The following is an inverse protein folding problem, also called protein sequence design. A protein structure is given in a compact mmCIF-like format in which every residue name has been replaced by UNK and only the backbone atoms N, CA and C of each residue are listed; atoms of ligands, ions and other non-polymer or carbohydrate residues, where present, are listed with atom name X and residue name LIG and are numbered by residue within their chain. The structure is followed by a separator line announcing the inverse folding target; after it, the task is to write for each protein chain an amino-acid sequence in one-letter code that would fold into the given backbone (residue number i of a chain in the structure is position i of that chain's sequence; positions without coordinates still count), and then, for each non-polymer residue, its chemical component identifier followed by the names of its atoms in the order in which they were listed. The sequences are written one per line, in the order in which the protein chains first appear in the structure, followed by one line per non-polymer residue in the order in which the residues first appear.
data_IF_752182203025
#
_entry.id   IF_752182203025
#
_cell.length_a   1.000
_cell.length_b   1.000
_cell.length_c   1.000
_cell.angle_alpha   90.00
_cell.angle_beta   90.00
_cell.angle_gamma   90.00
#
_symmetry.space_group_name_H-M   'P 1'
#
loop_
_entity.id
_entity.type
_entity.pdbx_description
1 polymer ?
#
# COMPACT_ATOMS: atom_id res chain seq x y z
N UNK A 1 31.42 23.65 -14.07
CA UNK A 1 31.47 22.28 -14.44
C UNK A 1 30.60 21.49 -14.11
N UNK A 2 29.56 21.32 -14.26
CA UNK A 2 29.18 20.46 -15.30
C UNK A 2 28.44 18.53 -14.40
N UNK A 3 27.42 18.66 -14.23
CA UNK A 3 26.99 17.45 -14.20
C UNK A 3 25.91 17.25 -14.60
N UNK A 4 25.58 17.75 -15.31
CA UNK A 4 24.14 17.38 -16.44
C UNK A 4 24.07 16.65 -17.70
N UNK A 5 23.87 15.47 -17.11
CA UNK A 5 23.98 13.70 -18.51
C UNK A 5 23.00 12.74 -17.95
N UNK A 6 21.82 13.04 -17.36
CA UNK A 6 21.18 11.97 -16.88
C UNK A 6 19.43 12.12 -17.73
N UNK A 7 19.87 12.62 -18.65
CA UNK A 7 18.85 12.43 -20.11
C UNK A 7 19.02 10.94 -20.38
N UNK A 8 18.17 10.20 -20.24
CA UNK A 8 17.70 8.82 -20.69
C UNK A 8 16.90 9.63 -21.50
N UNK A 9 17.43 9.78 -22.82
CA UNK A 9 17.30 10.39 -24.22
C UNK A 9 16.05 9.12 -24.46
N UNK A 10 14.79 9.40 -24.05
CA UNK A 10 13.49 8.90 -24.14
C UNK A 10 13.06 9.40 -26.02
N UNK A 11 13.47 10.69 -25.56
CA UNK A 11 12.99 11.33 -27.30
C UNK A 11 13.76 10.17 -28.13
N UNK A 12 14.82 9.67 -28.21
CA UNK A 12 15.51 9.16 -29.00
C UNK A 12 15.19 7.57 -29.12
N UNK A 13 14.91 7.24 -28.01
CA UNK A 13 14.12 5.60 -28.03
C UNK A 13 12.35 5.74 -28.70
N UNK A 14 12.15 6.55 -28.35
CA UNK A 14 10.61 7.17 -29.34
C UNK A 14 10.53 7.11 -30.31
N UNK A 15 11.68 7.77 -30.89
CA UNK A 15 11.93 8.12 -32.19
C UNK A 15 12.07 6.88 -33.02
N UNK A 16 12.63 6.31 -32.23
CA UNK A 16 13.52 4.98 -33.33
C UNK A 16 12.53 3.79 -32.78
N UNK A 17 11.45 3.68 -32.39
CA UNK A 17 10.55 2.97 -32.32
C UNK A 17 9.30 3.52 -32.88
N UNK A 18 9.11 4.57 -32.85
CA UNK A 18 8.10 4.98 -34.36
C UNK A 18 8.49 5.33 -35.65
N UNK A 19 9.90 4.83 -35.57
CA UNK A 19 9.94 5.37 -37.67
C UNK A 19 10.37 3.78 -38.08
N UNK A 20 10.52 2.85 -37.03
CA UNK A 20 10.76 1.03 -37.60
C UNK A 20 9.11 0.55 -37.54
N UNK A 21 9.17 0.59 -39.20
CA UNK A 21 7.74 -0.54 -39.36
C UNK A 21 7.75 -2.01 -37.95
N UNK A 22 6.47 -1.93 -37.06
CA UNK A 22 6.66 -3.19 -36.39
C UNK A 22 6.99 -4.42 -36.49
N UNK A 23 7.81 -4.89 -36.47
CA UNK A 23 7.95 -6.56 -37.04
C UNK A 23 7.09 -7.56 -36.28
N UNK A 24 6.31 -6.80 -34.68
CA UNK A 24 5.14 -7.50 -34.27
C UNK A 24 4.05 -6.78 -34.67
N UNK A 25 3.07 -7.97 -35.13
CA UNK A 25 1.76 -7.15 -35.01
C UNK A 25 1.30 -7.68 -33.74
N UNK A 26 0.70 -6.48 -33.16
CA UNK A 26 -0.20 -6.84 -31.71
C UNK A 26 -1.27 -7.70 -31.90
N UNK A 27 -1.64 -8.31 -30.79
CA UNK A 27 -1.92 -9.57 -31.05
C UNK A 27 -3.62 -8.66 -30.63
N UNK A 28 -4.26 -9.80 -31.22
CA UNK A 28 -5.86 -9.01 -31.55
C UNK A 28 -6.53 -8.90 -29.41
N UNK A 29 -5.86 -9.21 -29.01
CA UNK A 29 -6.36 -9.71 -27.28
C UNK A 29 -4.92 -8.55 -26.41
N UNK A 30 -4.26 -7.85 -27.22
CA UNK A 30 -3.11 -7.36 -26.14
C UNK A 30 -3.79 -5.97 -25.98
N UNK A 31 -4.43 -5.33 -26.00
CA UNK A 31 -5.36 -4.09 -25.38
C UNK A 31 -5.87 -4.94 -24.34
N UNK A 32 -6.50 -5.98 -23.88
CA UNK A 32 -7.24 -6.62 -23.14
C UNK A 32 -6.38 -7.31 -22.48
N UNK A 33 -5.46 -7.36 -22.00
CA UNK A 33 -4.49 -8.06 -21.28
C UNK A 33 -3.17 -6.85 -20.85
N UNK A 34 -3.06 -5.99 -21.47
CA UNK A 34 -2.60 -4.99 -21.22
C UNK A 34 -3.49 -4.05 -19.78
N UNK A 35 -4.81 -3.58 -20.09
CA UNK A 35 -5.74 -3.04 -19.46
C UNK A 35 -6.01 -4.43 -18.56
N UNK A 36 -5.98 -5.25 -18.29
CA UNK A 36 -6.42 -6.12 -17.20
C UNK A 36 -5.23 -6.02 -16.24
N UNK A 37 -4.03 -6.05 -16.79
CA UNK A 37 -2.61 -6.05 -15.57
C UNK A 37 -2.80 -4.66 -14.82
N UNK A 38 -2.90 -3.77 -15.76
CA UNK A 38 -3.13 -2.53 -15.33
C UNK A 38 -4.03 -2.35 -13.86
N UNK A 39 -5.42 -2.75 -14.36
CA UNK A 39 -6.46 -2.69 -13.68
C UNK A 39 -6.12 -3.77 -12.17
N UNK A 40 -5.19 -4.56 -12.56
CA UNK A 40 -5.08 -5.23 -11.21
C UNK A 40 -3.86 -4.53 -10.00
N UNK A 41 -2.71 -3.61 -11.33
CA UNK A 41 -1.63 -2.83 -10.55
C UNK A 41 -2.47 -1.99 -9.63
N UNK A 42 -3.28 -1.09 -10.36
CA UNK A 42 -4.03 0.02 -9.80
C UNK A 42 -4.87 -0.24 -8.65
N UNK A 43 -5.94 -1.58 -8.65
CA UNK A 43 -6.21 -2.05 -7.53
C UNK A 43 -5.74 -2.56 -6.05
N UNK A 44 -4.85 -2.32 -6.67
CA UNK A 44 -3.95 -3.41 -5.41
C UNK A 44 -3.07 -1.63 -4.91
N UNK A 45 -2.41 -0.88 -5.33
CA UNK A 45 -2.16 0.52 -5.11
C UNK A 45 -3.77 1.21 -4.12
N UNK A 46 -4.64 0.94 -4.42
CA UNK A 46 -5.93 1.64 -3.65
C UNK A 46 -6.27 1.13 -2.73
N UNK A 47 -6.20 -0.32 -2.46
CA UNK A 47 -6.20 -1.36 -1.77
C UNK A 47 -5.60 -1.10 -0.83
N UNK A 48 -4.40 -1.20 -0.93
CA UNK A 48 -2.94 -0.45 0.11
C UNK A 48 -2.76 1.08 0.62
N UNK A 49 -3.29 1.84 -0.33
CA UNK A 49 -3.37 3.36 0.02
C UNK A 49 -4.87 3.08 1.52
N UNK A 50 -6.05 2.64 1.14
CA UNK A 50 -7.00 2.99 1.90
C UNK A 50 -6.78 2.08 3.05
N UNK A 51 -6.21 1.11 3.19
CA UNK A 51 -5.69 0.12 4.25
C UNK A 51 -4.48 0.93 5.03
N UNK A 52 -3.59 2.15 4.65
CA UNK A 52 -2.89 2.79 5.23
C UNK A 52 -3.28 4.09 5.59
N UNK A 53 -4.46 4.71 5.14
CA UNK A 53 -5.24 5.74 5.80
C UNK A 53 -5.76 4.90 6.75
N UNK A 54 -6.40 3.85 7.21
CA UNK A 54 -7.06 3.46 8.22
C UNK A 54 -6.67 3.41 8.92
N UNK A 55 -5.24 2.87 9.11
CA UNK A 55 -4.08 2.18 10.30
C UNK A 55 -3.44 3.75 10.77
N UNK A 56 -3.26 4.96 9.65
CA UNK A 56 -2.95 6.40 10.20
C UNK A 56 -4.36 6.71 10.94
N UNK A 57 -5.19 6.36 11.05
CA UNK A 57 -6.43 7.16 11.66
C UNK A 57 -6.92 6.84 13.17
N UNK A 58 -6.10 5.24 12.48
CA UNK A 58 -5.99 4.38 14.43
C UNK A 58 -4.70 4.91 15.03
N UNK A 59 -3.57 5.30 14.64
CA UNK A 59 -2.66 5.07 15.09
C UNK A 59 -2.51 7.09 15.62
N UNK A 60 -3.52 7.61 14.72
CA UNK A 60 -4.08 9.44 15.15
C UNK A 60 -4.59 8.77 16.69
N UNK A 61 -5.70 8.22 16.57
CA UNK A 61 -6.63 8.31 17.93
C UNK A 61 -5.63 7.39 18.69
N UNK A 62 -4.90 6.75 18.86
CA UNK A 62 -3.77 6.58 19.79
C UNK A 62 -2.92 7.71 20.33
N UNK A 63 -2.41 7.95 19.47
CA UNK A 63 -1.50 9.23 19.90
C UNK A 63 -2.18 10.51 20.66
N UNK A 64 -3.18 10.72 20.30
CA UNK A 64 -4.14 12.00 20.69
C UNK A 64 -4.57 11.50 22.34
N UNK A 65 -4.69 10.19 22.63
CA UNK A 65 -5.08 9.29 23.64
C UNK A 65 -3.94 9.46 24.50
N UNK A 66 -2.64 8.81 23.92
CA UNK A 66 -1.39 9.06 24.31
C UNK A 66 -1.02 10.51 24.74
N UNK A 67 -1.31 11.34 24.24
CA UNK A 67 -1.01 12.54 25.05
C UNK A 67 -2.13 13.27 26.18
N UNK A 68 -3.19 12.57 25.69
CA UNK A 68 -4.31 13.44 27.50
C UNK A 68 -3.93 11.94 28.23
N UNK A 69 -3.70 11.13 27.96
CA UNK A 69 -3.24 10.34 29.34
C UNK A 69 -1.83 11.30 29.58
N UNK A 70 -0.91 11.15 29.01
CA UNK A 70 0.01 12.12 29.81
C UNK A 70 0.13 13.34 30.16
N UNK A 71 -0.89 14.70 30.26
CA UNK A 71 -1.34 15.56 30.07
C UNK A 71 -2.18 15.68 31.02
N UNK A 72 -3.21 14.74 31.28
CA UNK A 72 -4.18 14.64 32.13
C UNK A 72 -3.72 13.63 33.28
N UNK A 73 -3.39 12.80 33.76
CA UNK A 73 -2.71 12.03 34.30
C UNK A 73 -1.56 11.63 35.14
N UNK A 74 -0.70 12.46 34.37
CA UNK A 74 0.78 12.52 34.65
C UNK A 74 1.48 11.11 34.57
N UNK A 75 1.02 10.20 33.94
CA UNK A 75 1.27 9.19 33.48
C UNK A 75 2.86 9.55 32.81
N UNK A 76 3.73 8.58 33.62
CA UNK A 76 5.31 8.36 33.01
C UNK A 76 5.94 7.75 32.06
N UNK A 77 6.56 7.94 31.63
CA UNK A 77 7.25 7.36 30.16
C UNK A 77 7.25 6.24 30.81
N UNK A 78 7.86 5.94 32.17
CA UNK A 78 8.64 4.36 33.01
C UNK A 78 7.36 3.82 33.13
N UNK A 79 6.18 4.57 33.41
CA UNK A 79 5.18 3.48 33.67
C UNK A 79 4.84 2.73 32.39
N UNK A 80 4.57 3.71 31.38
CA UNK A 80 3.92 3.31 30.60
C UNK A 80 5.19 1.70 29.18
N UNK A 81 6.52 2.40 29.63
CA UNK A 81 7.22 1.10 29.34
C UNK A 81 7.04 -0.48 30.28
N UNK A 82 6.75 0.34 31.46
CA UNK A 82 6.75 -1.03 32.34
C UNK A 82 5.38 -2.02 31.87
N UNK A 83 4.45 -1.33 31.81
CA UNK A 83 3.43 -1.41 31.40
C UNK A 83 2.71 -2.63 29.77
N UNK A 84 4.07 -1.89 28.84
CA UNK A 84 4.56 -2.47 27.51
C UNK A 84 5.38 -3.80 27.68
N UNK A 85 6.28 -3.61 28.30
CA UNK A 85 7.66 -5.28 28.61
C UNK A 85 6.39 -6.30 29.49
N UNK A 86 5.90 -5.51 30.56
CA UNK A 86 5.14 -6.74 31.75
C UNK A 86 4.00 -7.34 30.97
N UNK A 87 3.39 -6.52 29.78
CA UNK A 87 2.27 -7.03 29.09
C UNK A 87 2.59 -7.38 27.44
N UNK A 88 3.84 -7.58 27.16
CA UNK A 88 4.15 -7.60 25.86
C UNK A 88 3.45 -8.21 24.69
N UNK A 89 3.57 -9.96 25.65
CA UNK A 89 2.99 -10.54 24.48
C UNK A 89 1.31 -10.36 23.59
N UNK A 90 0.69 -10.04 25.20
CA UNK A 90 -0.60 -9.31 25.10
C UNK A 90 -0.79 -8.29 24.03
N UNK A 91 0.36 -7.04 24.37
CA UNK A 91 0.00 -5.74 23.50
C UNK A 91 0.07 -6.05 22.46
N UNK A 92 1.43 -6.93 22.13
CA UNK A 92 1.76 -7.17 20.65
C UNK A 92 0.64 -8.48 20.05
N UNK A 93 0.51 -9.44 20.72
CA UNK A 93 -0.63 -10.41 19.80
C UNK A 93 -2.18 -9.13 19.77
N UNK A 94 -2.76 -8.67 20.35
CA UNK A 94 -3.68 -7.38 20.28
C UNK A 94 -3.43 -6.29 19.14
N UNK A 95 -2.44 -5.88 18.68
CA UNK A 95 -2.16 -5.62 17.56
C UNK A 95 -1.63 -5.98 16.51
N UNK A 96 -1.17 -7.12 16.72
CA UNK A 96 -0.81 -8.09 15.34
C UNK A 96 -2.22 -8.38 14.80
N UNK A 97 -3.17 -8.75 15.42
CA UNK A 97 -4.35 -9.47 15.43
C UNK A 97 -5.03 -8.70 14.90
N UNK A 98 -5.29 -7.06 15.72
CA UNK A 98 -5.98 -5.87 15.03
C UNK A 98 -5.38 -5.56 13.68
N UNK A 99 -4.41 -5.31 13.35
CA UNK A 99 -3.70 -4.99 11.66
C UNK A 99 -4.02 -6.17 10.67
N UNK A 100 -3.95 -7.12 11.57
CA UNK A 100 -4.28 -8.80 10.60
C UNK A 100 -5.53 -8.33 10.15
N UNK A 101 -6.53 -8.32 10.92
CA UNK A 101 -7.99 -8.09 10.96
C UNK A 101 -7.98 -6.96 9.60
N UNK A 102 -7.67 -5.91 10.02
CA UNK A 102 -7.96 -4.56 8.89
C UNK A 102 -7.50 -4.99 7.75
N UNK A 103 -6.50 -5.71 7.83
CA UNK A 103 -5.40 -6.43 6.43
C UNK A 103 -6.13 -6.87 5.44
N UNK A 104 -6.90 -7.83 6.12
CA UNK A 104 -8.00 -9.02 6.17
C UNK A 104 -9.16 -8.46 5.48
N UNK A 105 -9.44 -7.71 5.78
CA UNK A 105 -10.79 -6.76 5.61
C UNK A 105 -10.47 -6.28 4.54
N UNK A 106 -9.49 -4.92 4.48
CA UNK A 106 -9.51 -3.92 3.41
C UNK A 106 -8.72 -4.04 1.95
N UNK A 107 -7.56 -5.35 2.58
CA UNK A 107 -7.28 -5.69 1.43
C UNK A 107 -7.65 -7.44 0.57
N UNK A 108 -7.25 -7.88 1.82
CA UNK A 108 -7.74 -9.38 1.74
C UNK A 108 -8.59 -9.74 1.05
N UNK A 109 -10.27 -9.22 1.30
CA UNK A 109 -11.44 -9.55 0.85
C UNK A 109 -11.75 -9.25 -0.16
N UNK A 110 -11.52 -7.75 -0.74
CA UNK A 110 -11.33 -6.93 -1.72
C UNK A 110 -10.35 -7.64 -2.90
N UNK A 111 -9.62 -8.21 -2.41
CA UNK A 111 -8.59 -8.63 -3.63
C UNK A 111 -9.49 -9.90 -3.62
N UNK A 112 -9.81 -10.70 -3.09
CA UNK A 112 -10.03 -11.77 -3.37
C UNK A 112 -11.78 -11.75 -4.37
N UNK A 113 -12.38 -10.52 -3.44
CA UNK A 113 -13.64 -10.12 -4.68
C UNK A 113 -13.37 -9.89 -5.89
N UNK A 114 -12.54 -8.93 -6.29
CA UNK A 114 -11.80 -8.82 -7.65
C UNK A 114 -11.69 -9.76 -8.36
N UNK A 115 -10.52 -10.30 -7.87
CA UNK A 115 -10.11 -11.59 -8.75
C UNK A 115 -11.16 -12.64 -8.87
N UNK A 116 -12.09 -12.98 -8.45
CA UNK A 116 -13.17 -13.99 -8.10
C UNK A 116 -14.01 -12.91 -9.14
N UNK A 117 -14.73 -12.11 -9.59
CA UNK A 117 -15.24 -11.22 -10.54
C UNK A 117 -14.54 -11.58 -11.47
N UNK A 118 -13.10 -11.49 -12.13
CA UNK A 118 -12.09 -11.27 -12.86
C UNK A 118 -11.81 -12.71 -13.50
N UNK A 119 -12.20 -13.69 -12.79
CA UNK A 119 -12.03 -15.40 -13.18
C UNK A 119 -13.51 -15.68 -13.35
N UNK A 120 -14.23 -15.25 -13.51
CA UNK A 120 -15.81 -14.97 -13.49
C UNK A 120 -16.58 -15.04 -15.00
N UNK A 121 -15.38 -13.65 -15.82
CA UNK A 121 -15.88 -13.34 -16.77
C UNK A 121 -14.78 -13.98 -18.03
#
# INVERSE_FOLDING_TARGET
MYNENRNFDTDKLLKEAFTSEPEFKLSENFTDDLVKKVEQHFAWQQYLREFAIYLAVILGIMLVTAVLAFVWFDVTVSGWMAFFTQNASLVVGINLLGVFVLFADRVLLRYFMYRAASNAA
#
